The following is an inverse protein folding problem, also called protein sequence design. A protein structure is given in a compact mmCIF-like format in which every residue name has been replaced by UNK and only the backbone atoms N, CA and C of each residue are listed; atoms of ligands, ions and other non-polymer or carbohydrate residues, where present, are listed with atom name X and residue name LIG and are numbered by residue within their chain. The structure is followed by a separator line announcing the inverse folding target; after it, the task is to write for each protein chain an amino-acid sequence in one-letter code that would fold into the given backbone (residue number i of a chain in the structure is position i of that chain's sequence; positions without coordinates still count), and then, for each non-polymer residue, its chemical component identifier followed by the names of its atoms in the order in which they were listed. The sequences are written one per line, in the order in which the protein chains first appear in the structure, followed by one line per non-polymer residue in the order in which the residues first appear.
data_IF_029451263937
#
_entry.id   IF_029451263937
#
_cell.length_a   1.000
_cell.length_b   1.000
_cell.length_c   1.000
_cell.angle_alpha   90.00
_cell.angle_beta   90.00
_cell.angle_gamma   90.00
#
_symmetry.space_group_name_H-M   'P 1'
#
loop_
_entity.id
_entity.type
_entity.pdbx_description
1 polymer ?
#
# COMPACT_ATOMS: atom_id res chain seq x y z
N UNK A 1 0.95 -14.99 -11.48
CA UNK A 1 2.16 -14.72 -11.06
C UNK A 1 2.58 -13.58 -11.72
N UNK A 2 2.52 -13.39 -13.29
CA UNK A 2 3.32 -12.68 -14.38
C UNK A 2 3.03 -10.96 -13.90
N UNK A 3 1.90 -10.47 -13.06
CA UNK A 3 1.91 -9.44 -12.76
C UNK A 3 2.80 -8.40 -11.10
N UNK A 4 3.03 -9.78 -10.68
CA UNK A 4 3.56 -9.56 -9.01
C UNK A 4 5.41 -9.89 -9.41
N UNK A 5 5.43 -10.19 -10.28
CA UNK A 5 7.15 -10.77 -10.71
C UNK A 5 7.59 -9.56 -11.59
N UNK A 6 6.77 -8.49 -12.41
CA UNK A 6 6.82 -7.90 -13.17
C UNK A 6 6.92 -6.68 -12.07
N UNK A 7 5.99 -6.26 -11.20
CA UNK A 7 6.02 -5.38 -10.47
C UNK A 7 7.31 -5.46 -9.11
N UNK A 8 7.62 -5.97 -9.17
CA UNK A 8 9.61 -6.41 -8.68
C UNK A 8 10.40 -5.86 -9.37
N UNK A 9 10.68 -6.03 -10.67
CA UNK A 9 11.69 -5.78 -11.59
C UNK A 9 10.97 -4.20 -11.96
N UNK A 10 10.09 -3.60 -11.93
CA UNK A 10 9.45 -2.24 -11.69
C UNK A 10 9.79 -1.68 -10.62
N UNK A 11 9.63 -1.71 -9.25
CA UNK A 11 10.00 -1.52 -8.41
C UNK A 11 11.74 -1.12 -8.08
N UNK A 12 12.60 -2.47 -8.34
CA UNK A 12 13.79 -2.33 -8.91
C UNK A 12 14.60 -1.23 -9.36
N UNK A 13 13.63 -1.28 -10.67
CA UNK A 13 14.03 -0.37 -11.68
C UNK A 13 13.70 1.28 -11.05
N UNK A 14 12.62 1.78 -10.76
CA UNK A 14 12.18 2.87 -9.28
C UNK A 14 13.44 2.92 -8.45
N UNK A 15 13.73 2.37 -7.76
CA UNK A 15 14.99 2.23 -6.56
C UNK A 15 16.39 2.82 -7.64
N UNK A 16 16.68 2.34 -8.66
CA UNK A 16 17.83 1.96 -9.17
C UNK A 16 17.70 3.61 -9.89
N UNK A 17 16.50 4.23 -10.31
CA UNK A 17 16.63 4.93 -10.83
C UNK A 17 16.46 6.41 -10.36
N UNK A 18 15.43 6.45 -9.09
CA UNK A 18 14.64 7.43 -8.43
C UNK A 18 14.10 8.00 -9.28
N UNK A 19 12.96 7.30 -10.21
CA UNK A 19 11.71 7.43 -10.56
C UNK A 19 10.37 6.77 -10.78
N UNK A 20 9.55 7.24 -10.20
CA UNK A 20 8.23 6.81 -10.31
C UNK A 20 7.54 6.29 -11.42
N UNK A 21 8.05 6.81 -12.30
CA UNK A 21 7.23 6.94 -13.96
C UNK A 21 6.47 5.07 -14.55
N UNK A 22 7.81 4.37 -14.26
CA UNK A 22 7.82 3.01 -14.60
C UNK A 22 6.54 1.98 -13.84
N UNK A 23 6.39 2.80 -12.52
CA UNK A 23 5.20 2.57 -11.72
C UNK A 23 4.03 3.07 -12.09
N UNK A 24 4.03 4.29 -12.62
CA UNK A 24 2.22 4.53 -13.43
C UNK A 24 2.60 4.10 -14.60
N UNK A 25 2.92 3.52 -15.38
CA UNK A 25 3.16 3.23 -16.99
C UNK A 25 2.76 1.69 -16.81
N UNK A 26 3.53 0.67 -15.54
CA UNK A 26 3.36 -0.48 -15.29
C UNK A 26 1.68 -0.56 -14.98
N UNK A 27 0.88 0.58 -14.03
CA UNK A 27 -0.49 0.31 -13.71
C UNK A 27 -1.27 0.59 -14.70
N UNK A 28 -0.49 1.91 -15.68
CA UNK A 28 -1.61 2.42 -16.88
C UNK A 28 -1.94 1.45 -17.58
N UNK A 29 -0.77 0.05 -17.93
CA UNK A 29 -0.66 -0.81 -18.83
C UNK A 29 -1.29 -1.93 -18.20
N UNK A 30 -1.14 -1.99 -16.85
CA UNK A 30 -2.88 -3.01 -15.91
C UNK A 30 -3.80 -3.36 -16.12
N UNK A 31 -4.26 -1.69 -15.88
CA UNK A 31 -5.20 -1.60 -16.04
C UNK A 31 -6.08 -1.57 -17.37
N UNK A 32 -5.28 -1.57 -18.92
CA UNK A 32 -6.04 -2.09 -20.27
C UNK A 32 -6.10 -3.06 -20.24
N UNK A 33 -6.09 -3.94 -19.12
CA UNK A 33 -6.59 -5.45 -19.10
C UNK A 33 -8.01 -5.29 -19.11
N UNK A 34 -9.07 -5.91 -19.66
CA UNK A 34 -9.87 -6.00 -19.92
C UNK A 34 -10.64 -6.18 -18.38
N UNK A 35 -10.08 -7.12 -17.48
CA UNK A 35 -10.68 -7.19 -16.21
C UNK A 35 -10.63 -6.07 -14.93
N UNK A 36 -9.48 -4.92 -15.43
CA UNK A 36 -9.26 -3.92 -14.84
C UNK A 36 -9.92 -2.33 -15.23
N UNK A 37 -10.27 -2.58 -16.43
CA UNK A 37 -10.55 -1.38 -17.33
C UNK A 37 -11.77 -0.35 -16.27
N UNK A 38 -12.31 -1.53 -16.28
CA UNK A 38 -13.91 -0.74 -15.91
C UNK A 38 -13.19 0.18 -14.38
N UNK A 39 -12.67 -0.26 -13.64
CA UNK A 39 -11.98 0.54 -12.30
C UNK A 39 -10.88 1.80 -12.47
N UNK A 40 -10.94 1.93 -14.17
CA UNK A 40 -10.14 2.90 -14.36
C UNK A 40 -11.04 3.89 -14.30
N UNK A 41 -11.20 4.70 -12.90
CA UNK A 41 -11.85 6.16 -12.91
C UNK A 41 -12.22 6.45 -11.54
N UNK A 42 -12.44 7.44 -10.81
CA UNK A 42 -12.70 7.68 -9.48
C UNK A 42 -13.66 7.19 -8.66
N UNK A 43 -13.66 6.92 -7.33
CA UNK A 43 -14.91 6.24 -6.86
C UNK A 43 -14.98 7.53 -6.06
N UNK A 44 -14.88 8.85 -6.42
CA UNK A 44 -15.17 10.17 -5.58
C UNK A 44 -15.54 11.11 -6.97
N UNK A 45 -16.84 11.53 -6.95
CA UNK A 45 -17.42 12.36 -7.81
C UNK A 45 -16.81 14.27 -7.46
N UNK A 46 -15.61 14.03 -6.04
CA UNK A 46 -14.58 15.75 -6.28
C UNK A 46 -13.51 15.44 -6.68
N UNK A 47 -13.24 13.98 -6.83
CA UNK A 47 -11.45 13.88 -7.30
C UNK A 47 -11.42 12.87 -8.62
N UNK A 48 -10.79 13.76 -9.27
CA UNK A 48 -10.45 13.14 -10.78
C UNK A 48 -9.43 12.11 -10.52
N UNK A 49 -9.11 10.80 -11.37
CA UNK A 49 -8.48 9.84 -11.13
C UNK A 49 -7.02 10.07 -11.22
N UNK A 50 -6.81 11.19 -12.46
CA UNK A 50 -5.69 11.98 -12.52
C UNK A 50 -4.91 12.41 -11.46
N UNK A 51 -5.56 13.31 -10.62
CA UNK A 51 -5.19 13.58 -9.52
C UNK A 51 -4.15 12.41 -8.29
N UNK A 52 -4.58 11.66 -8.62
CA UNK A 52 -4.44 10.32 -7.27
C UNK A 52 -3.55 9.81 -8.16
N UNK A 53 -3.42 9.50 -9.71
CA UNK A 53 -2.92 7.75 -9.93
C UNK A 53 -1.80 7.64 -9.48
N UNK A 54 -0.55 8.87 -9.95
CA UNK A 54 0.67 8.33 -9.56
C UNK A 54 0.76 8.28 -7.95
N UNK A 55 0.28 8.55 -7.31
CA UNK A 55 0.19 7.90 -5.61
C UNK A 55 -0.33 6.84 -5.54
N UNK A 56 -1.39 6.37 -6.37
CA UNK A 56 -1.83 4.95 -6.34
C UNK A 56 -1.28 3.95 -7.00
N UNK A 57 -0.39 4.43 -8.23
CA UNK A 57 0.61 3.41 -8.96
C UNK A 57 1.63 3.19 -7.92
N UNK A 58 2.32 4.23 -7.60
CA UNK A 58 3.44 3.92 -6.56
C UNK A 58 3.19 3.34 -5.01
N UNK A 59 1.68 3.22 -4.15
CA UNK A 59 1.80 2.30 -3.43
C UNK A 59 1.18 1.31 -3.70
N UNK A 60 0.02 0.68 -4.92
CA UNK A 60 -0.02 -0.27 -5.75
C UNK A 60 1.18 -1.55 -6.12
N UNK A 61 1.79 -0.63 -6.83
CA UNK A 61 3.01 -1.70 -7.21
C UNK A 61 3.96 -1.56 -6.15
N UNK A 62 4.21 -1.54 -5.47
CA UNK A 62 4.98 -1.69 -4.33
C UNK A 62 4.36 -2.78 -3.28
N UNK A 63 3.11 -2.81 -3.40
CA UNK A 63 2.47 -3.49 -2.67
C UNK A 63 2.47 -5.07 -3.59
N UNK A 64 2.10 -4.96 -4.62
CA UNK A 64 2.54 -6.37 -5.54
C UNK A 64 3.62 -6.28 -5.48
N UNK A 65 4.17 -5.93 -5.54
CA UNK A 65 6.14 -6.56 -5.45
C UNK A 65 6.31 -7.30 -4.05
N UNK A 66 5.96 -7.09 -3.28
CA UNK A 66 5.48 -8.25 -1.86
C UNK A 66 4.97 -9.24 -1.88
N UNK A 67 4.00 -9.61 -3.39
CA UNK A 67 3.17 -10.89 -3.06
C UNK A 67 4.37 -11.94 -4.56
N UNK A 68 3.54 -12.69 -4.36
CA UNK A 68 3.21 -13.49 -3.27
C UNK A 68 4.37 -13.66 -1.72
N UNK A 69 4.38 -13.28 -0.81
CA UNK A 69 5.42 -13.06 0.12
C UNK A 69 6.03 -14.80 0.70
N UNK A 70 6.71 -15.21 -0.56
CA UNK A 70 7.01 -16.33 -0.61
C UNK A 70 8.76 -16.12 -0.45
N UNK A 71 9.88 -16.94 -0.53
CA UNK A 71 11.24 -17.06 -0.15
C UNK A 71 11.64 -17.26 -1.82
N UNK A 72 12.46 -15.99 -2.09
CA UNK A 72 12.78 -15.63 -3.47
C UNK A 72 14.22 -14.92 -3.80
N UNK A 73 14.82 -15.39 -4.58
CA UNK A 73 16.58 -14.87 -4.85
C UNK A 73 16.48 -13.64 -4.93
N UNK A 74 15.51 -12.99 -5.32
CA UNK A 74 14.96 -11.16 -5.70
C UNK A 74 15.13 -10.60 -4.71
N UNK A 75 15.98 -9.42 -4.96
CA UNK A 75 16.56 -8.23 -4.14
C UNK A 75 16.10 -7.03 -4.51
N UNK A 76 15.62 -6.43 -3.48
CA UNK A 76 15.70 -4.68 -2.95
C UNK A 76 16.63 -4.13 -2.23
N UNK A 77 17.43 -3.64 -3.30
CA UNK A 77 18.80 -3.75 -2.81
C UNK A 77 19.48 -4.70 -1.48
N UNK A 78 20.02 -4.75 -0.58
CA UNK A 78 20.76 -5.62 0.45
C UNK A 78 20.26 -7.03 0.66
N UNK A 79 18.70 -6.79 0.62
CA UNK A 79 17.50 -7.15 1.62
C UNK A 79 16.68 -8.33 0.26
N UNK A 80 16.04 -9.36 0.58
CA UNK A 80 15.13 -10.10 -0.38
C UNK A 80 13.79 -9.03 -0.28
N UNK A 81 12.79 -9.48 -1.02
CA UNK A 81 11.51 -8.67 -1.14
C UNK A 81 10.81 -9.34 -0.27
N UNK A 82 11.00 -10.86 0.08
CA UNK A 82 10.59 -11.64 0.97
C UNK A 82 10.80 -11.12 2.12
N UNK A 83 12.00 -10.59 3.12
CA UNK A 83 12.13 -9.86 4.05
C UNK A 83 11.73 -8.76 4.09
N UNK A 84 11.16 -8.32 3.14
CA UNK A 84 10.90 -6.98 3.66
C UNK A 84 9.28 -6.69 3.48
N UNK A 85 8.45 -8.32 3.42
CA UNK A 85 7.45 -8.82 3.46
C UNK A 85 6.71 -9.11 4.94
N UNK A 86 8.17 -9.62 5.49
CA UNK A 86 7.95 -10.95 6.67
C UNK A 86 7.81 -9.49 7.49
N UNK A 87 9.30 -8.40 7.54
CA UNK A 87 9.27 -7.69 8.18
C UNK A 87 7.95 -6.50 8.78
N UNK A 88 7.52 -6.37 7.23
CA UNK A 88 6.43 -5.27 7.27
C UNK A 88 5.11 -6.19 8.14
N UNK A 89 4.98 -7.36 7.53
CA UNK A 89 3.97 -8.51 8.27
C UNK A 89 4.43 -8.47 10.02
N UNK A 90 5.50 -8.30 10.57
CA UNK A 90 5.88 -8.49 11.94
C UNK A 90 5.73 -7.18 12.45
N UNK A 91 6.39 -5.87 11.81
CA UNK A 91 5.87 -4.80 12.34
C UNK A 91 4.36 -4.31 12.96
N UNK A 92 3.37 -4.71 12.16
CA UNK A 92 1.85 -4.66 12.67
C UNK A 92 1.86 -5.33 13.69
N UNK A 93 2.26 -6.24 14.17
CA UNK A 93 2.26 -7.16 15.45
C UNK A 93 2.79 -6.72 16.54
N UNK A 94 4.44 -6.03 16.41
CA UNK A 94 5.32 -5.73 17.23
C UNK A 94 5.81 -4.63 16.79
N UNK A 95 5.58 -3.72 16.21
CA UNK A 95 5.18 -2.00 16.41
C UNK A 95 6.87 -1.74 15.49
N UNK A 96 7.93 -2.45 15.22
CA UNK A 96 9.59 -2.30 14.61
C UNK A 96 9.16 -3.15 13.57
N UNK A 97 10.23 -2.74 12.65
CA UNK A 97 10.53 -2.81 11.38
C UNK A 97 12.37 -3.02 11.26
N UNK A 98 12.48 -4.33 11.39
CA UNK A 98 13.87 -4.59 11.66
C UNK A 98 14.67 -6.02 11.50
N UNK A 99 15.53 -6.22 11.36
CA UNK A 99 16.25 -7.54 10.70
C UNK A 99 16.17 -8.45 11.40
N UNK A 100 15.64 -8.89 12.62
CA UNK A 100 15.29 -9.69 13.29
C UNK A 100 13.81 -10.16 12.93
N UNK A 101 13.52 -9.86 12.24
CA UNK A 101 12.28 -10.04 11.02
C UNK A 101 12.42 -10.24 10.19
N UNK A 102 13.67 -10.75 9.40
CA UNK A 102 13.98 -10.63 8.09
C UNK A 102 14.82 -12.21 7.95
N UNK A 103 14.05 -13.29 7.70
CA UNK A 103 14.94 -14.84 7.98
C UNK A 103 15.90 -14.63 7.05
N UNK A 104 16.48 -14.48 5.74
CA UNK A 104 17.01 -14.46 5.04
C UNK A 104 18.03 -13.74 5.43
N UNK A 105 17.74 -12.25 5.62
CA UNK A 105 18.92 -11.12 6.56
C UNK A 105 19.17 -11.45 7.60
N UNK A 106 18.82 -11.88 8.87
CA UNK A 106 19.42 -12.39 9.81
C UNK A 106 20.11 -13.49 9.44
N UNK A 107 20.18 -14.38 8.43
CA UNK A 107 21.10 -15.35 7.98
C UNK A 107 22.34 -14.94 7.95
N UNK A 108 22.22 -14.00 6.72
CA UNK A 108 23.56 -13.18 6.17
C UNK A 108 24.50 -12.47 7.52
N UNK A 109 23.38 -12.20 8.49
CA UNK A 109 24.21 -11.33 9.45
C UNK A 109 24.67 -12.21 10.17
N UNK A 110 24.19 -13.27 10.53
CA UNK A 110 25.29 -14.25 11.37
C UNK A 110 25.91 -15.04 10.36
N UNK A 111 26.67 -14.63 9.43
CA UNK A 111 27.33 -14.88 8.42
C UNK A 111 28.78 -13.72 8.29
N UNK A 112 28.43 -12.46 9.25
CA UNK A 112 29.01 -11.69 9.05
C UNK A 112 28.97 -10.53 8.60
N UNK A 113 27.56 -10.83 7.24
CA UNK A 113 27.63 -9.18 6.52
C UNK A 113 26.47 -8.03 6.94
N UNK A 114 27.00 -7.10 7.17
CA UNK A 114 26.62 -5.97 7.25
C UNK A 114 25.09 -5.82 6.28
N UNK A 115 23.99 -5.85 6.73
CA UNK A 115 22.41 -5.50 6.13
C UNK A 115 22.49 -3.88 6.41
N UNK A 116 22.16 -3.16 5.36
CA UNK A 116 21.62 -1.54 5.70
C UNK A 116 20.22 -1.29 5.58
N UNK A 117 19.58 -1.37 6.43
CA UNK A 117 18.18 -0.66 6.19
C UNK A 117 17.56 0.31 5.36
N UNK A 118 18.50 1.60 5.40
CA UNK A 118 18.59 2.78 5.49
C UNK A 118 17.89 3.23 4.03
N UNK A 119 18.11 2.55 2.90
CA UNK A 119 17.20 2.47 1.81
C UNK A 119 15.61 2.18 1.49
N UNK A 120 16.06 0.86 2.58
CA UNK A 120 14.29 0.50 2.74
C UNK A 120 13.27 1.24 3.16
N UNK A 121 14.00 1.76 4.58
CA UNK A 121 13.13 2.43 4.86
C UNK A 121 12.70 3.93 5.01
N UNK A 122 13.72 4.58 4.00
CA UNK A 122 13.13 5.37 3.23
C UNK A 122 11.90 5.03 2.12
N UNK A 123 12.81 4.37 1.26
CA UNK A 123 11.51 3.86 0.41
C UNK A 123 10.17 3.48 0.95
N UNK A 124 9.73 2.62 2.12
CA UNK A 124 8.72 2.98 2.73
C UNK A 124 7.80 3.66 3.53
N UNK A 125 8.76 4.78 3.62
CA UNK A 125 8.28 6.46 4.14
C UNK A 125 8.01 7.32 2.62
N UNK A 126 8.45 7.11 1.40
CA UNK A 126 7.86 7.61 -0.09
C UNK A 126 7.18 6.94 -0.35
N UNK A 127 6.47 5.52 -0.13
CA UNK A 127 5.69 5.42 -0.71
C UNK A 127 4.36 5.35 0.31
N UNK A 128 4.74 5.96 1.55
CA UNK A 128 3.78 5.87 2.39
C UNK A 128 3.58 5.15 3.49
N UNK A 129 4.04 4.07 3.48
CA UNK A 129 3.95 2.86 4.21
C UNK A 129 4.16 3.12 5.73
N UNK A 130 5.25 3.79 5.92
CA UNK A 130 5.84 4.29 7.26
C UNK A 130 5.67 5.81 7.28
N UNK A 131 5.53 6.37 8.54
CA UNK A 131 5.78 7.56 8.45
C UNK A 131 6.81 7.74 9.97
N UNK A 132 7.95 8.09 10.05
CA UNK A 132 8.50 8.43 11.29
C UNK A 132 8.82 7.14 12.22
N UNK A 133 8.84 5.93 11.76
CA UNK A 133 8.75 4.80 11.79
C UNK A 133 7.80 3.90 12.44
N UNK A 134 6.44 4.33 12.00
CA UNK A 134 5.29 3.74 12.50
C UNK A 134 4.79 3.20 11.54
N UNK A 135 3.80 2.75 10.86
CA UNK A 135 2.89 2.31 10.11
C UNK A 135 1.49 2.89 9.83
N UNK A 136 2.03 3.57 9.01
CA UNK A 136 0.58 4.83 8.55
C UNK A 136 -0.58 3.60 8.06
N UNK A 137 -1.87 4.26 7.83
CA UNK A 137 -3.24 3.35 7.17
C UNK A 137 -2.88 2.58 6.05
N UNK A 138 -2.49 3.49 4.91
CA UNK A 138 -1.96 3.02 3.86
C UNK A 138 -0.88 1.56 3.89
N UNK A 139 -0.14 1.74 5.04
CA UNK A 139 0.66 1.02 5.34
C UNK A 139 0.02 -0.54 6.22
N UNK A 140 -1.11 -0.25 7.27
CA UNK A 140 -1.90 -1.16 7.74
C UNK A 140 -2.67 -2.00 6.50
N UNK A 141 -2.89 -1.21 5.47
CA UNK A 141 -3.70 -1.68 3.86
C UNK A 141 -2.68 -2.77 3.59
N UNK A 142 -1.20 -2.35 3.33
CA UNK A 142 -0.25 -3.35 2.84
C UNK A 142 0.26 -4.18 3.54
N UNK A 143 -0.22 -4.46 4.79
CA UNK A 143 -0.12 -5.66 5.64
C UNK A 143 -1.28 -6.62 5.72
N UNK A 144 -1.92 -6.20 5.79
CA UNK A 144 -3.74 -6.74 5.65
C UNK A 144 -3.52 -7.44 3.96
N UNK A 145 -3.19 -6.65 3.14
CA UNK A 145 -3.13 -7.33 2.03
C UNK A 145 -2.08 -8.92 2.06
N UNK A 146 -1.06 -8.98 2.11
CA UNK A 146 -0.04 -9.78 2.76
C UNK A 146 -0.37 -10.58 3.37
N UNK A 147 -1.05 -10.35 4.85
CA UNK A 147 -1.65 -11.67 5.67
C UNK A 147 -2.37 -12.19 5.13
N UNK A 148 -3.59 -11.56 4.34
CA UNK A 148 -4.91 -11.91 3.34
C UNK A 148 -3.95 -13.10 2.50
N UNK A 149 -3.01 -12.76 2.11
CA UNK A 149 -2.62 -13.17 0.57
C UNK A 149 -1.77 -15.04 1.73
N UNK A 150 -1.20 -14.72 2.36
CA UNK A 150 -0.77 -15.78 3.06
C UNK A 150 -1.57 -16.81 3.74
N UNK A 151 -2.28 -16.08 4.16
CA UNK A 151 -3.60 -16.96 4.88
C UNK A 151 -4.70 -17.71 3.88
N UNK A 152 -4.88 -17.09 2.58
CA UNK A 152 -5.77 -17.68 1.39
C UNK A 152 -5.22 -18.35 0.69
N UNK A 153 -3.52 -18.52 0.52
CA UNK A 153 -2.65 -18.80 -0.67
C UNK A 153 -3.46 -17.58 -1.75
N UNK A 154 -4.09 -16.41 -1.41
CA UNK A 154 -4.39 -15.76 -2.97
C UNK A 154 -3.69 -14.46 -3.19
N UNK A 155 -3.18 -13.64 -4.02
CA UNK A 155 -3.25 -12.69 -4.26
C UNK A 155 -4.36 -11.64 -5.27
N UNK A 156 -4.60 -10.98 -5.13
CA UNK A 156 -5.02 -9.85 -6.13
C UNK A 156 -4.82 -8.68 -6.22
N UNK A 157 -4.91 -8.22 -7.37
CA UNK A 157 -3.82 -7.27 -7.99
C UNK A 157 -5.05 -5.99 -7.93
N UNK A 158 -6.79 -6.80 -7.75
CA UNK A 158 -7.97 -5.75 -8.15
C UNK A 158 -7.64 -5.37 -6.75
N UNK A 159 -7.61 -5.77 -5.95
CA UNK A 159 -8.00 -5.79 -4.51
C UNK A 159 -6.33 -4.93 -4.28
N UNK A 160 -5.45 -4.80 -4.35
CA UNK A 160 -4.42 -3.97 -3.99
C UNK A 160 -5.02 -2.94 -4.65
N UNK A 161 -4.76 -2.79 -5.87
CA UNK A 161 -5.43 -1.29 -6.85
C UNK A 161 -6.64 -0.79 -5.91
N UNK A 162 -7.54 -1.49 -5.87
CA UNK A 162 -8.93 -0.82 -5.28
C UNK A 162 -8.72 -0.40 -4.03
N UNK A 163 -7.78 -1.07 -3.16
CA UNK A 163 -7.44 -0.49 -1.78
C UNK A 163 -6.80 0.87 -1.98
N UNK A 164 -5.72 0.99 -2.37
CA UNK A 164 -4.68 2.08 -2.86
C UNK A 164 -5.54 3.18 -3.41
N UNK A 165 -6.49 3.18 -4.38
CA UNK A 165 -7.22 3.95 -5.02
C UNK A 165 -8.39 4.20 -3.87
N UNK A 166 -9.10 3.65 -3.11
CA UNK A 166 -9.59 4.33 -2.54
C UNK A 166 -8.67 4.59 -0.71
N UNK A 167 -7.57 4.59 -0.66
CA UNK A 167 -6.71 5.61 0.35
C UNK A 167 -6.99 6.87 -0.41
N UNK A 168 -6.08 6.64 -1.70
CA UNK A 168 -5.52 8.11 -2.29
C UNK A 168 -6.53 8.97 -2.27
N UNK A 169 -7.66 8.44 -2.89
CA UNK A 169 -8.83 9.61 -3.34
C UNK A 169 -9.39 10.26 -1.62
N UNK A 170 -9.53 9.47 -0.36
CA UNK A 170 -10.01 9.56 0.52
C UNK A 170 -8.82 10.76 0.94
N UNK A 171 -7.59 10.75 0.88
CA UNK A 171 -6.45 11.89 1.13
C UNK A 171 -6.62 12.75 0.71
N UNK A 172 -7.20 12.93 -1.49
CA UNK A 172 -7.41 14.06 -1.64
C UNK A 172 -8.52 14.89 -1.60
N UNK A 173 -9.74 14.25 -1.24
CA UNK A 173 -10.83 14.95 -0.88
C UNK A 173 -10.81 15.84 0.30
N UNK A 174 -10.48 15.14 1.51
CA UNK A 174 -9.57 15.47 2.90
C UNK A 174 -8.80 16.40 2.82
N UNK A 175 -8.24 16.86 1.34
CA UNK A 175 -6.86 17.80 1.40
C UNK A 175 -7.61 19.31 1.67
N UNK A 176 -6.85 19.78 2.21
CA UNK A 176 -8.02 21.05 2.85
C UNK A 176 -9.29 20.97 3.52
N UNK A 177 -9.48 20.01 4.17
CA UNK A 177 -10.54 20.12 5.11
C UNK A 177 -9.90 20.35 6.77
N UNK A 178 -10.54 21.33 6.99
CA UNK A 178 -9.81 22.26 8.40
C UNK A 178 -10.92 21.79 9.65
N UNK A 179 -10.83 21.37 10.93
CA UNK A 179 -11.36 21.65 11.50
C UNK A 179 -10.66 20.65 13.09
N UNK A 180 -11.57 20.19 14.23
CA UNK A 180 -10.58 19.95 15.46
C UNK A 180 -10.59 18.51 14.86
N UNK A 181 -9.57 18.00 15.41
CA UNK A 181 -9.22 16.89 15.41
C UNK A 181 -10.44 15.55 14.98
N UNK A 182 -11.33 15.63 16.03
CA UNK A 182 -12.43 14.75 16.07
C UNK A 182 -13.26 15.16 14.80
N UNK A 183 -13.28 16.22 14.38
CA UNK A 183 -14.31 16.38 13.29
C UNK A 183 -13.70 15.72 12.18
N UNK A 184 -11.91 15.80 12.07
CA UNK A 184 -11.13 15.54 10.57
C UNK A 184 -11.58 14.11 10.81
N UNK A 185 -11.47 13.19 11.92
CA UNK A 185 -11.67 11.50 11.92
C UNK A 185 -13.24 11.58 11.58
N UNK A 186 -13.94 12.14 12.01
CA UNK A 186 -15.52 11.76 11.85
C UNK A 186 -16.11 11.94 10.12
N UNK A 187 -15.51 13.32 9.22
CA UNK A 187 -15.13 13.74 8.30
C UNK A 187 -14.46 12.30 7.09
N UNK A 188 -13.28 12.29 8.00
CA UNK A 188 -12.53 11.17 7.12
C UNK A 188 -12.91 9.46 7.27
N UNK A 189 -14.20 9.18 8.58
CA UNK A 189 -15.03 8.14 8.18
C UNK A 189 -16.01 8.19 7.69
N UNK A 190 -16.45 9.51 7.44
CA UNK A 190 -17.53 9.75 6.44
C UNK A 190 -17.76 9.27 5.20
N UNK A 191 -16.29 10.03 4.43
CA UNK A 191 -16.21 10.03 3.17
C UNK A 191 -15.29 8.61 3.08
N UNK A 192 -14.64 7.74 4.27
CA UNK A 192 -14.24 6.59 3.56
C UNK A 192 -15.35 5.71 3.35
N UNK A 193 -16.42 5.88 4.44
CA UNK A 193 -17.33 4.53 3.72
C UNK A 193 -18.09 4.91 2.46
N UNK A 194 -18.30 6.46 2.20
CA UNK A 194 -19.34 6.92 1.03
C UNK A 194 -17.73 5.77 -0.47
N UNK A 195 -17.10 6.36 -0.56
CA UNK A 195 -15.97 6.05 -1.46
C UNK A 195 -15.85 4.48 -1.60
N UNK A 196 -16.05 3.59 -0.11
CA UNK A 196 -16.16 2.22 -0.30
C UNK A 196 -17.01 1.49 -1.12
N UNK A 197 -18.45 2.25 -0.44
CA UNK A 197 -19.88 2.03 -0.97
C UNK A 197 -19.59 1.77 -2.58
N UNK A 198 -18.89 3.10 -3.35
CA UNK A 198 -19.16 3.32 -4.66
C UNK A 198 -17.99 2.19 -5.00
N UNK A 199 -17.06 1.83 -4.60
CA UNK A 199 -15.93 0.61 -5.10
C UNK A 199 -16.87 -0.93 -5.06
N UNK A 200 -17.47 -0.85 -3.76
CA UNK A 200 -18.28 -2.13 -3.66
C UNK A 200 -19.36 -2.47 -4.64
N UNK A 201 -20.01 -1.17 -5.13
CA UNK A 201 -21.05 -1.39 -5.83
C UNK A 201 -20.59 -1.59 -7.48
N UNK A 202 -19.21 -0.94 -7.55
CA UNK A 202 -18.59 -1.36 -9.08
C UNK A 202 -18.09 -3.43 -9.10
N UNK A 203 -17.54 -4.02 -8.14
CA UNK A 203 -17.57 -4.71 -7.43
C UNK A 203 -18.94 -5.75 -7.85
N UNK A 204 -19.76 -5.69 -7.40
CA UNK A 204 -20.75 -5.97 -7.07
C UNK A 204 -21.58 -6.03 -8.59
N UNK A 205 -21.61 -4.86 -9.20
CA UNK A 205 -21.83 -4.92 -11.00
C UNK A 205 -21.06 -5.54 -11.82
N UNK A 206 -19.84 -6.61 -11.15
CA UNK A 206 -19.30 -7.20 -12.28
C UNK A 206 -19.76 -7.90 -12.66
N UNK A 207 -19.47 -8.29 -14.32
CA UNK A 207 -20.12 -9.99 -15.28
C UNK A 207 -19.01 -10.67 -14.45
N UNK A 208 -17.82 -10.64 -14.02
CA UNK A 208 -16.73 -11.89 -13.36
C UNK A 208 -17.24 -12.09 -12.22
N UNK A 209 -17.73 -12.88 -11.73
CA UNK A 209 -18.50 -13.59 -10.19
C UNK A 209 -17.01 -13.43 -9.51
N UNK A 210 -15.76 -13.70 -9.53
CA UNK A 210 -14.65 -13.55 -8.88
C UNK A 210 -14.02 -12.07 -8.67
N UNK A 211 -14.64 -11.31 -9.40
CA UNK A 211 -14.41 -10.33 -8.40
C UNK A 211 -15.38 -9.41 -8.16
N UNK A 212 -16.85 -9.87 -7.74
CA UNK A 212 -17.86 -9.37 -6.99
C UNK A 212 -17.14 -9.72 -5.46
N UNK A 213 -16.37 -10.57 -5.35
CA UNK A 213 -15.54 -11.02 -3.93
C UNK A 213 -14.18 -10.55 -3.18
N UNK A 214 -13.72 -9.80 -4.57
CA UNK A 214 -12.80 -9.49 -4.73
C UNK A 214 -12.35 -8.41 -2.74
N UNK A 215 -11.42 -8.63 -1.91
CA UNK A 215 -11.01 -8.11 -0.74
C UNK A 215 -10.72 -6.38 -0.93
N UNK A 216 -11.26 -5.46 -0.35
CA UNK A 216 -10.96 -4.19 0.17
C UNK A 216 -10.15 -4.49 1.46
N UNK A 217 -8.74 -4.05 1.72
CA UNK A 217 -8.03 -3.63 2.99
C UNK A 217 -7.92 -2.39 3.50
N UNK A 218 -7.97 -1.55 2.65
CA UNK A 218 -8.06 -0.09 3.40
C UNK A 218 -9.80 0.04 4.10
N UNK A 219 -9.13 -0.15 5.02
CA UNK A 219 -10.81 0.00 6.15
C UNK A 219 -10.54 1.60 6.91
N UNK A 220 -11.74 1.77 7.84
CA UNK A 220 -12.22 3.16 8.66
C UNK A 220 -11.23 3.08 9.78
N UNK A 221 -10.69 2.50 10.17
CA UNK A 221 -9.38 2.57 11.34
C UNK A 221 -8.14 2.79 10.68
N UNK A 222 -7.67 2.31 8.85
CA UNK A 222 -6.94 2.25 8.51
C UNK A 222 -6.68 3.69 8.05
N UNK A 223 -8.11 4.99 7.74
CA UNK A 223 -8.16 6.08 7.36
C UNK A 223 -8.12 7.06 8.47
N UNK A 224 -9.08 6.56 10.13
CA UNK A 224 -8.48 7.36 11.34
C UNK A 224 -7.15 7.66 11.30
N UNK A 225 -6.20 6.24 11.37
CA UNK A 225 -4.82 6.16 11.82
C UNK A 225 -4.04 7.37 10.37
N UNK A 226 -4.33 7.37 9.44
CA UNK A 226 -3.83 8.19 8.57
C UNK A 226 -3.97 9.64 8.67
N UNK A 227 -5.36 10.16 9.22
CA UNK A 227 -5.91 11.60 9.41
C UNK A 227 -4.96 11.90 11.09
N UNK A 228 -5.09 11.09 11.91
CA UNK A 228 -4.18 11.03 13.15
C UNK A 228 -2.89 11.43 12.99
N UNK A 229 -2.42 10.25 12.32
CA UNK A 229 -0.97 10.76 12.32
C UNK A 229 -0.49 12.09 11.07
N UNK A 230 -1.77 12.74 10.24
CA UNK A 230 -1.11 13.92 9.90
C UNK A 230 -1.22 14.97 11.00
N UNK A 231 -2.82 14.92 11.74
CA UNK A 231 -2.67 16.12 12.56
C UNK A 231 -1.56 16.38 13.49
N UNK A 232 -1.01 15.02 14.09
CA UNK A 232 -0.12 14.87 15.54
C UNK A 232 1.14 15.68 15.05
N UNK A 233 1.20 15.54 13.47
CA UNK A 233 2.36 16.46 12.92
C UNK A 233 1.98 17.83 12.49
N UNK A 234 0.89 18.23 12.52
CA UNK A 234 0.67 19.88 12.38
C UNK A 234 0.92 20.47 13.40
N UNK A 235 0.35 19.67 14.64
CA UNK A 235 0.17 20.34 16.05
C UNK A 235 1.10 20.00 16.83
N UNK A 236 2.42 19.30 16.28
CA UNK A 236 3.44 18.68 17.37
C UNK A 236 3.15 18.12 18.47
N UNK A 237 1.67 17.19 18.77
CA UNK A 237 2.07 16.77 19.50
C UNK A 237 2.73 15.04 19.90
N UNK A 238 3.04 14.88 20.80
CA UNK A 238 4.11 13.74 21.01
C UNK A 238 3.33 13.32 21.67
N UNK A 239 3.04 11.66 21.14
CA UNK A 239 2.16 10.72 22.16
C UNK A 239 3.02 10.41 23.49
N UNK A 240 2.85 10.65 24.69
CA UNK A 240 3.28 10.25 25.66
C UNK A 240 3.18 9.03 25.97
#
# INVERSE_FOLDING_TARGET
MEPFQRAKTVVQKVVSAGNWKPASEFLSNLLEREELQRFRKSPSPHVQLEEVFDDVAKTAVFVMSLHPPTASSEKLEDVYFYDIAEALMTMYVVGEFSIRYMPAARQLERQGKKINLRKVKRLLEEVGIVKGGVLTGVGQMAVKTLLYSVARRYSSVEGIYLSALVAHTLSAEMRGFSGSVREVLMEAISRHQRIVNTVKEWLAASPKLYQRSVPLFYEWEDAVKDFALMRINEEGFRFT
#
